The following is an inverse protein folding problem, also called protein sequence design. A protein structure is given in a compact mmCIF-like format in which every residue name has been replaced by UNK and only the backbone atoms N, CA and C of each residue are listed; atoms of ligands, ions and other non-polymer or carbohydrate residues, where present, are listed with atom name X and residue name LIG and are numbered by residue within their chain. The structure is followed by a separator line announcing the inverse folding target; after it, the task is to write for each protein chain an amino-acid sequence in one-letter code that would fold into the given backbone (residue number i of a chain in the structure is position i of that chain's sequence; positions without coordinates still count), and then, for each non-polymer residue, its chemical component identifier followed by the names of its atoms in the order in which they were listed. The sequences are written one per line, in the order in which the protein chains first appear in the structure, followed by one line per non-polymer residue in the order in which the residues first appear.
data_IF_101171684733
#
_entry.id   IF_101171684733
#
_cell.length_a   1.000
_cell.length_b   1.000
_cell.length_c   1.000
_cell.angle_alpha   90.00
_cell.angle_beta   90.00
_cell.angle_gamma   90.00
#
_symmetry.space_group_name_H-M   'P 1'
#
loop_
_entity.id
_entity.type
_entity.pdbx_description
1 polymer ?
#
# COMPACT_ATOMS: atom_id res chain seq x y z
N UNK A 1 14.38 -81.56 -5.92
CA UNK A 1 13.66 -80.72 -7.22
C UNK A 1 12.71 -79.12 -6.13
N UNK A 2 13.34 -78.43 -5.86
CA UNK A 2 12.86 -77.65 -5.42
C UNK A 2 11.96 -75.89 -6.26
N UNK A 3 10.85 -75.94 -6.06
CA UNK A 3 10.05 -74.90 -6.30
C UNK A 3 9.74 -74.06 -5.20
N UNK A 4 10.64 -72.54 -5.64
CA UNK A 4 10.07 -71.35 -5.03
C UNK A 4 8.62 -70.74 -6.09
N UNK A 5 8.13 -70.59 -5.06
CA UNK A 5 7.23 -69.29 -5.34
C UNK A 5 7.13 -68.40 -5.54
N UNK A 6 7.30 -67.57 -6.33
CA UNK A 6 7.38 -65.86 -5.63
C UNK A 6 6.02 -65.27 -5.43
N UNK A 7 5.65 -64.84 -4.38
CA UNK A 7 4.81 -64.15 -3.98
C UNK A 7 4.99 -62.76 -4.45
N UNK A 8 4.40 -61.87 -5.31
CA UNK A 8 4.33 -60.68 -6.19
C UNK A 8 3.48 -60.04 -5.15
N UNK A 9 3.82 -59.02 -4.09
CA UNK A 9 3.39 -57.99 -3.21
C UNK A 9 3.37 -57.05 -4.68
N UNK A 10 2.33 -57.05 -5.18
CA UNK A 10 1.47 -55.62 -6.26
C UNK A 10 1.48 -54.76 -5.13
N UNK A 11 1.68 -53.65 -4.58
CA UNK A 11 1.01 -52.46 -4.13
C UNK A 11 0.00 -52.01 -4.97
N UNK A 12 -0.69 -51.62 -4.19
CA UNK A 12 -2.25 -50.97 -4.78
C UNK A 12 -1.84 -49.58 -5.56
N UNK A 13 -2.05 -49.83 -6.69
CA UNK A 13 -1.46 -48.79 -7.80
C UNK A 13 -2.74 -47.87 -7.70
N UNK A 14 -2.46 -46.93 -5.93
CA UNK A 14 -3.70 -45.21 -5.96
C UNK A 14 -2.93 -44.50 -7.14
N UNK A 15 -3.76 -44.06 -8.46
CA UNK A 15 -3.66 -43.31 -9.13
C UNK A 15 -4.23 -41.53 -8.21
N UNK A 16 -3.59 -40.72 -8.10
CA UNK A 16 -3.70 -39.58 -7.58
C UNK A 16 -4.86 -38.75 -9.03
N UNK A 17 -6.05 -37.85 -8.25
CA UNK A 17 -6.85 -37.42 -9.02
C UNK A 17 -5.74 -36.29 -9.68
N UNK A 18 -5.65 -35.64 -10.74
CA UNK A 18 -5.89 -34.28 -11.27
C UNK A 18 -6.45 -33.53 -10.68
N UNK A 19 -6.18 -32.22 -10.24
CA UNK A 19 -6.97 -31.10 -10.08
C UNK A 19 -7.04 -29.87 -11.35
N UNK A 20 -6.35 -30.01 -11.95
CA UNK A 20 -7.15 -29.37 -13.75
C UNK A 20 -6.95 -27.74 -13.00
N UNK A 21 -5.86 -27.30 -12.26
CA UNK A 21 -5.83 -25.78 -12.03
C UNK A 21 -5.52 -25.00 -12.96
N UNK A 22 -5.87 -23.49 -13.02
CA UNK A 22 -5.30 -22.79 -14.19
C UNK A 22 -3.98 -22.22 -13.65
N UNK A 23 -3.01 -22.14 -14.44
CA UNK A 23 -1.58 -21.71 -14.41
C UNK A 23 -1.54 -20.53 -13.82
N UNK A 24 -0.73 -19.99 -13.00
CA UNK A 24 -0.43 -19.07 -12.43
C UNK A 24 -0.56 -17.90 -13.79
N UNK A 25 -1.13 -16.43 -13.45
CA UNK A 25 -0.62 -15.64 -14.49
C UNK A 25 0.74 -14.40 -14.56
N UNK A 26 0.93 -14.92 -13.53
CA UNK A 26 2.77 -14.13 -13.30
C UNK A 26 3.85 -14.82 -13.42
N UNK A 27 3.49 -16.31 -13.15
CA UNK A 27 4.78 -17.19 -13.33
C UNK A 27 5.96 -16.49 -12.39
N UNK A 28 7.03 -16.76 -12.86
CA UNK A 28 8.15 -16.01 -12.34
C UNK A 28 8.44 -15.02 -12.21
N UNK A 29 7.94 -13.93 -13.11
CA UNK A 29 7.83 -12.82 -13.77
C UNK A 29 8.62 -11.50 -12.34
N UNK A 30 7.93 -11.80 -11.20
CA UNK A 30 8.41 -10.60 -10.17
C UNK A 30 9.77 -11.50 -9.49
N UNK A 31 10.13 -12.80 -9.75
CA UNK A 31 11.30 -13.34 -9.11
C UNK A 31 12.37 -12.64 -9.55
N UNK A 32 12.88 -11.97 -10.65
CA UNK A 32 13.70 -11.29 -11.71
C UNK A 32 13.91 -10.04 -10.67
N UNK A 33 13.24 -9.38 -10.34
CA UNK A 33 13.21 -7.87 -9.76
C UNK A 33 13.63 -7.77 -8.11
N UNK A 34 13.76 -8.57 -7.70
CA UNK A 34 14.60 -8.67 -6.11
C UNK A 34 16.03 -9.04 -6.49
N UNK A 35 16.14 -9.19 -7.82
CA UNK A 35 17.93 -9.09 -7.78
C UNK A 35 18.40 -7.87 -8.38
N UNK A 36 17.75 -6.94 -9.15
CA UNK A 36 17.70 -5.60 -9.53
C UNK A 36 17.11 -4.72 -8.68
N UNK A 37 17.88 -4.47 -7.72
CA UNK A 37 17.68 -3.24 -6.91
C UNK A 37 17.85 -2.05 -7.78
N UNK A 38 17.31 -1.71 -8.31
CA UNK A 38 17.11 0.20 -8.47
C UNK A 38 17.85 0.97 -7.58
N UNK A 39 18.92 1.04 -7.66
CA UNK A 39 19.55 2.55 -6.62
C UNK A 39 18.81 3.55 -6.75
N UNK A 40 18.20 4.55 -6.13
CA UNK A 40 16.97 5.76 -6.00
C UNK A 40 18.57 6.67 -6.43
N UNK A 41 18.75 6.90 -7.39
CA UNK A 41 19.51 8.17 -7.50
C UNK A 41 19.39 9.08 -6.71
N UNK A 42 20.85 9.90 -6.05
CA UNK A 42 20.83 11.09 -5.20
C UNK A 42 19.90 12.25 -5.34
N UNK A 43 19.71 12.23 -6.63
CA UNK A 43 18.95 13.67 -7.64
C UNK A 43 17.63 13.70 -7.27
N UNK A 44 16.90 12.32 -7.33
CA UNK A 44 16.03 11.83 -7.07
C UNK A 44 15.11 11.98 -5.79
N UNK A 45 15.68 11.51 -4.82
CA UNK A 45 15.75 11.85 -3.18
C UNK A 45 15.65 12.78 -3.02
N UNK A 46 16.35 13.93 -3.40
CA UNK A 46 16.85 15.48 -2.62
C UNK A 46 15.37 15.89 -3.85
N UNK A 47 14.91 15.65 -4.75
CA UNK A 47 13.49 16.02 -5.40
C UNK A 47 12.69 15.37 -4.21
N UNK A 48 12.37 13.87 -3.89
CA UNK A 48 11.64 14.23 -3.28
C UNK A 48 11.16 14.67 -2.21
N UNK A 49 12.17 15.27 -1.97
CA UNK A 49 12.64 16.02 -0.38
C UNK A 49 11.86 16.93 -0.35
N UNK A 50 12.48 17.65 -1.94
CA UNK A 50 11.62 19.28 -2.00
C UNK A 50 10.32 19.06 -2.28
N UNK A 51 10.04 18.40 -2.86
CA UNK A 51 8.44 18.17 -2.89
C UNK A 51 7.30 18.00 -1.59
N UNK A 52 8.09 17.08 -0.95
CA UNK A 52 7.40 16.75 0.41
C UNK A 52 7.42 17.97 1.24
N UNK A 53 8.62 18.92 1.41
CA UNK A 53 8.47 19.95 1.96
C UNK A 53 7.14 21.14 1.25
N UNK A 54 7.25 21.32 0.05
CA UNK A 54 6.27 21.54 -0.56
C UNK A 54 5.30 21.67 -0.52
N UNK A 55 4.64 20.17 -0.55
CA UNK A 55 2.90 19.95 0.19
C UNK A 55 2.69 20.14 1.58
N UNK A 56 3.92 20.00 2.64
CA UNK A 56 3.93 20.36 3.84
C UNK A 56 3.44 21.76 4.27
N UNK A 57 4.09 22.26 3.37
CA UNK A 57 3.43 24.31 2.91
C UNK A 57 2.65 24.39 2.87
N UNK A 58 2.05 23.31 1.76
CA UNK A 58 0.40 23.69 0.92
C UNK A 58 -0.81 23.21 2.53
N UNK A 59 -0.07 22.24 2.85
CA UNK A 59 -1.21 22.10 4.33
C UNK A 59 -1.27 22.98 5.48
N UNK A 60 -0.12 23.94 5.60
CA UNK A 60 -0.14 24.70 6.66
C UNK A 60 -0.67 26.22 5.98
N UNK A 61 -0.23 26.91 4.42
CA UNK A 61 -0.98 28.22 3.92
C UNK A 61 -2.20 28.24 3.69
N UNK A 62 -2.83 26.86 3.26
CA UNK A 62 -4.40 27.11 2.75
C UNK A 62 -5.18 27.32 4.10
N UNK A 63 -4.80 27.35 5.62
CA UNK A 63 -5.46 27.39 6.64
C UNK A 63 -6.91 28.28 7.02
N UNK A 64 -7.06 29.46 5.58
CA UNK A 64 -8.28 30.39 5.40
C UNK A 64 -8.88 29.37 4.62
N UNK A 65 -9.33 28.56 4.47
CA UNK A 65 -10.16 28.21 3.19
C UNK A 65 -9.97 26.65 3.67
N UNK A 66 -10.95 26.35 4.48
CA UNK A 66 -11.23 24.33 4.94
C UNK A 66 -11.58 23.97 4.00
N UNK A 67 -12.44 24.03 2.63
CA UNK A 67 -12.85 23.47 1.52
C UNK A 67 -11.62 22.95 0.73
N UNK A 68 -10.49 24.26 0.47
CA UNK A 68 -9.24 23.65 -0.11
C UNK A 68 -8.36 22.93 0.53
N UNK A 69 -8.52 22.82 1.60
CA UNK A 69 -7.67 21.79 2.88
C UNK A 69 -8.44 20.82 2.70
N UNK A 70 -9.34 20.20 2.64
CA UNK A 70 -10.07 18.82 2.23
C UNK A 70 -9.63 18.62 1.14
N UNK A 71 -9.69 19.20 0.11
CA UNK A 71 -9.53 18.92 -1.31
C UNK A 71 -8.20 18.11 -1.25
N UNK A 72 -7.09 19.04 -0.71
CA UNK A 72 -5.73 18.79 -0.96
C UNK A 72 -5.14 17.74 0.08
N UNK A 73 -5.84 17.27 1.26
CA UNK A 73 -6.29 15.66 1.72
C UNK A 73 -6.59 14.74 1.22
N UNK A 74 -8.00 15.18 0.71
CA UNK A 74 -8.39 13.62 -0.12
C UNK A 74 -7.79 13.28 -1.57
N UNK A 75 -6.83 14.20 -2.00
CA UNK A 75 -5.59 14.01 -3.09
C UNK A 75 -4.30 13.22 -2.62
N UNK A 76 -3.87 13.71 -1.48
CA UNK A 76 -2.84 12.91 -0.65
C UNK A 76 -3.06 11.60 -0.26
N UNK A 77 -4.51 11.40 0.18
CA UNK A 77 -4.60 9.73 0.62
C UNK A 77 -5.08 9.40 -0.79
N UNK A 78 -5.68 9.76 -1.72
CA UNK A 78 -6.29 9.21 -3.02
C UNK A 78 -4.52 8.96 -3.77
N UNK A 79 -3.52 9.31 -3.71
CA UNK A 79 -2.32 9.26 -4.25
C UNK A 79 -1.27 7.88 -3.21
N UNK A 80 -1.88 7.49 -2.12
CA UNK A 80 -1.29 7.11 -1.23
C UNK A 80 -0.15 7.32 -0.54
N UNK A 81 0.26 8.45 -0.46
CA UNK A 81 1.22 9.55 0.23
C UNK A 81 0.76 10.16 1.78
N UNK A 82 -0.18 9.57 1.84
CA UNK A 82 -0.69 10.61 3.23
C UNK A 82 0.36 9.76 4.47
N UNK A 83 0.92 8.93 4.97
CA UNK A 83 1.66 8.37 5.57
C UNK A 83 2.86 9.17 5.65
N UNK A 84 3.37 10.38 4.78
CA UNK A 84 4.13 10.83 5.36
C UNK A 84 3.86 12.50 5.75
N UNK A 85 2.72 12.78 6.35
CA UNK A 85 1.86 14.14 6.24
C UNK A 85 0.79 13.63 7.61
N UNK A 86 1.13 12.46 8.27
CA UNK A 86 0.33 11.97 9.30
C UNK A 86 -0.17 13.39 10.06
N UNK A 87 0.83 14.04 10.52
CA UNK A 87 0.95 14.83 12.11
C UNK A 87 0.09 16.04 11.14
N UNK A 88 0.66 17.00 9.76
CA UNK A 88 0.28 17.89 9.23
C UNK A 88 -1.55 17.74 8.98
N UNK A 89 -1.93 16.36 9.17
CA UNK A 89 -3.24 16.40 7.87
C UNK A 89 -4.30 16.29 9.68
N UNK A 90 -3.39 15.48 10.61
CA UNK A 90 -4.14 16.09 11.59
C UNK A 90 -4.44 17.10 12.65
N UNK A 91 -3.51 18.05 12.05
CA UNK A 91 -3.53 19.11 12.49
C UNK A 91 -4.71 20.14 11.99
N UNK A 92 -4.56 19.81 10.55
CA UNK A 92 -5.21 20.72 9.97
C UNK A 92 -7.04 20.14 10.10
N UNK A 93 -7.36 18.89 10.10
CA UNK A 93 -8.51 18.50 10.62
C UNK A 93 -9.10 18.85 11.77
N UNK A 94 -8.24 19.26 12.67
CA UNK A 94 -7.89 19.89 14.19
C UNK A 94 -9.06 20.86 14.12
N UNK A 95 -7.97 22.48 13.55
CA UNK A 95 -8.20 23.49 12.96
C UNK A 95 -9.57 23.49 12.47
N UNK A 96 -10.27 22.82 11.32
CA UNK A 96 -11.25 23.02 11.09
C UNK A 96 -12.17 22.79 11.55
N UNK A 97 -12.00 21.64 12.34
CA UNK A 97 -13.39 21.10 13.31
C UNK A 97 -13.12 22.15 14.57
N UNK A 98 -12.04 22.82 15.22
CA UNK A 98 -12.49 24.02 15.74
C UNK A 98 -13.05 25.43 15.35
N UNK A 99 -12.78 25.38 14.21
CA UNK A 99 -12.87 26.38 13.84
C UNK A 99 -14.75 27.06 13.53
N UNK A 100 -14.99 25.20 12.73
CA UNK A 100 -16.53 24.95 12.85
C UNK A 100 -17.47 25.89 14.20
N UNK A 101 -16.98 24.81 15.07
CA UNK A 101 -17.53 24.52 16.09
C UNK A 101 -17.52 26.00 17.06
N UNK A 102 -16.76 26.80 16.62
CA UNK A 102 -17.15 28.20 17.63
C UNK A 102 -18.09 29.23 17.16
N UNK A 103 -18.89 28.54 16.32
CA UNK A 103 -20.14 29.04 15.81
C UNK A 103 -21.56 28.80 15.76
N UNK A 104 -21.58 27.56 17.14
CA UNK A 104 -22.74 27.62 17.80
C UNK A 104 -23.01 27.80 19.70
N UNK A 105 -21.99 29.00 19.84
CA UNK A 105 -22.41 29.33 21.26
C UNK A 105 -22.46 30.35 21.85
N UNK A 106 -23.71 31.09 21.32
CA UNK A 106 -24.12 32.29 20.70
C UNK A 106 -25.44 32.54 21.30
N UNK A 107 -26.26 31.30 21.71
CA UNK A 107 -27.90 31.40 22.36
C UNK A 107 -27.56 31.47 23.66
N UNK A 108 -27.24 32.19 24.69
CA UNK A 108 -28.15 31.84 26.08
C UNK A 108 -28.10 34.23 26.43
#
# INVERSE_FOLDING_TARGET
MYVSVATQNAAPNVTRRSANYHPSVWGDHFLRYASDTTEIDTHSEQQHQQLKEEVKKMLGTVANKPSQQLNLIDAIQRLGVSYHFDTEIDSVLGHIYECCTSCDNKDD
#
